data_IF_745668923442
#
_entry.id   IF_745668923442
#
_cell.length_a   1.000
_cell.length_b   1.000
_cell.length_c   1.000
_cell.angle_alpha   90.00
_cell.angle_beta   90.00
_cell.angle_gamma   90.00
#
_symmetry.space_group_name_H-M   'P 1'
#
loop_
_entity.id
_entity.type
_entity.pdbx_description
1 polymer ?
#
# COMPACT_ATOMS: atom_id res chain seq x y z
N UNK A 1 -4.79 0.16 -11.88
CA UNK A 1 -4.22 -0.79 -10.35
C UNK A 1 -5.08 -2.21 -10.39
N UNK A 2 -6.26 -2.22 -10.36
CA UNK A 2 -7.23 -3.65 -9.92
C UNK A 2 -6.33 -5.26 -10.51
N UNK A 3 -6.10 -4.57 -12.04
CA UNK A 3 -5.43 -6.31 -12.46
C UNK A 3 -3.76 -6.23 -11.80
N UNK A 4 -3.40 -5.21 -11.28
CA UNK A 4 -2.29 -5.81 -10.88
C UNK A 4 -1.91 -6.56 -9.43
N UNK A 5 -2.59 -5.86 -8.64
CA UNK A 5 -3.79 -6.45 -7.44
C UNK A 5 -3.64 -7.45 -7.38
N UNK A 6 -4.31 -8.23 -8.37
CA UNK A 6 -4.72 -9.34 -8.83
C UNK A 6 -4.05 -10.28 -8.98
N UNK A 7 -3.16 -9.93 -9.87
CA UNK A 7 -1.97 -10.68 -10.01
C UNK A 7 -0.80 -10.92 -8.86
N UNK A 8 -0.31 -10.11 -7.93
CA UNK A 8 0.39 -9.96 -7.13
C UNK A 8 -0.72 -10.65 -5.73
N UNK A 9 -1.74 -10.75 -5.50
CA UNK A 9 -2.70 -11.38 -4.55
C UNK A 9 -2.02 -12.83 -4.25
N UNK A 10 -1.58 -13.57 -4.86
CA UNK A 10 -1.06 -15.16 -5.04
C UNK A 10 0.03 -15.32 -4.40
N UNK A 11 1.27 -14.09 -5.04
CA UNK A 11 1.90 -13.81 -4.35
C UNK A 11 2.60 -13.63 -2.64
N UNK A 12 1.58 -13.06 -2.57
CA UNK A 12 1.27 -12.32 -0.87
C UNK A 12 0.15 -12.69 -0.15
N UNK A 13 -0.84 -14.27 -0.52
CA UNK A 13 -1.79 -14.68 0.49
C UNK A 13 -0.81 -15.00 1.72
N UNK A 14 0.42 -15.55 1.64
CA UNK A 14 0.88 -16.16 2.93
C UNK A 14 1.20 -15.43 4.17
N UNK A 15 0.93 -13.76 3.55
CA UNK A 15 1.31 -12.52 4.92
C UNK A 15 0.74 -11.86 4.88
N UNK A 16 -0.11 -11.25 3.72
CA UNK A 16 -1.32 -10.50 3.51
C UNK A 16 -2.48 -11.15 2.88
N UNK A 17 -3.47 -10.21 3.39
CA UNK A 17 -5.15 -10.46 2.76
C UNK A 17 -5.20 -8.94 2.65
N UNK A 18 -5.97 -8.74 1.24
CA UNK A 18 -5.99 -7.49 0.74
C UNK A 18 -7.62 -7.10 0.91
N UNK A 19 -8.19 -6.27 0.70
CA UNK A 19 -9.49 -5.94 1.13
C UNK A 19 -9.60 -4.52 -0.22
N UNK A 20 -10.67 -4.98 -1.14
CA UNK A 20 -11.21 -3.60 -1.79
C UNK A 20 -12.07 -2.48 -1.48
N UNK A 21 -12.20 -1.56 -1.48
CA UNK A 21 -13.27 -0.85 -1.06
C UNK A 21 -13.73 0.27 -1.43
N UNK A 22 -14.55 0.17 -1.99
CA UNK A 22 -15.53 1.68 -2.59
C UNK A 22 -15.60 3.14 -2.17
N UNK A 23 -14.79 3.95 -2.47
CA UNK A 23 -14.87 5.50 -1.68
C UNK A 23 -15.80 6.49 -2.32
N UNK A 24 -16.56 5.86 -3.37
CA UNK A 24 -18.51 6.22 -3.29
C UNK A 24 -18.98 6.03 -2.57
N UNK A 25 -19.55 4.58 -2.20
CA UNK A 25 -20.44 4.56 -1.11
C UNK A 25 -19.62 4.36 0.33
N UNK A 26 -18.58 4.49 0.70
CA UNK A 26 -18.02 4.96 2.08
C UNK A 26 -17.22 5.93 1.92
N UNK A 27 -17.59 7.30 1.76
CA UNK A 27 -16.64 8.19 1.97
C UNK A 27 -16.15 8.97 2.82
N UNK A 28 -16.74 8.15 4.22
CA UNK A 28 -16.53 8.84 5.47
C UNK A 28 -14.76 9.12 5.61
N UNK A 29 -13.75 8.51 5.63
CA UNK A 29 -12.57 7.97 5.07
C UNK A 29 -11.50 9.05 4.42
N UNK A 30 -12.20 9.33 3.18
CA UNK A 30 -11.74 10.18 1.94
C UNK A 30 -10.70 11.14 2.71
N UNK A 31 -11.54 12.05 3.91
CA UNK A 31 -11.03 13.24 4.14
C UNK A 31 -9.65 12.99 5.08
N UNK A 32 -9.59 12.08 6.07
CA UNK A 32 -8.52 11.60 6.86
C UNK A 32 -7.39 11.22 6.39
N UNK A 33 -7.31 9.98 5.27
CA UNK A 33 -6.72 9.54 4.88
C UNK A 33 -5.92 10.17 3.16
N UNK A 34 -6.23 11.27 2.78
CA UNK A 34 -5.80 11.92 1.71
C UNK A 34 -5.90 11.07 0.80
N UNK A 35 -6.79 9.96 0.03
CA UNK A 35 -7.17 9.69 -1.37
C UNK A 35 -7.18 9.78 -2.36
N UNK A 36 -5.78 10.98 -2.54
CA UNK A 36 -6.27 11.80 -3.80
C UNK A 36 -5.39 10.82 -5.09
N UNK A 37 -3.58 10.02 -4.75
CA UNK A 37 -3.17 9.86 -5.79
C UNK A 37 -3.19 8.45 -6.00
N UNK A 38 -3.47 8.00 -7.21
CA UNK A 38 -3.44 6.28 -7.43
C UNK A 38 -1.85 6.15 -7.34
N UNK A 39 -1.06 4.79 -7.05
CA UNK A 39 0.35 4.30 -7.03
C UNK A 39 0.38 3.91 -7.89
N UNK A 40 1.59 3.84 -9.30
CA UNK A 40 1.60 3.08 -10.63
C UNK A 40 2.35 1.82 -10.42
N UNK A 41 3.22 1.72 -9.29
CA UNK A 41 4.26 0.57 -9.87
C UNK A 41 3.60 -0.80 -8.59
N UNK A 42 4.13 -1.67 -9.25
CA UNK A 42 3.85 -3.16 -9.42
C UNK A 42 4.70 -3.77 -7.58
N UNK A 43 5.87 -2.95 -8.14
CA UNK A 43 6.97 -3.42 -7.59
C UNK A 43 6.98 -2.84 -6.52
N UNK A 44 7.24 -1.42 -6.54
CA UNK A 44 6.81 -0.27 -5.00
C UNK A 44 6.08 -1.16 -4.25
N UNK A 45 4.61 -1.77 -4.58
CA UNK A 45 3.94 -1.80 -3.09
C UNK A 45 4.12 -3.47 -3.09
N UNK A 46 5.03 -4.21 -3.97
CA UNK A 46 5.32 -5.03 -2.95
C UNK A 46 6.19 -5.09 -2.31
N UNK A 47 7.70 -4.42 -2.53
CA UNK A 47 8.65 -3.69 -1.39
C UNK A 47 8.19 -2.89 0.08
N UNK A 48 6.79 -2.33 0.02
CA UNK A 48 6.27 -1.61 0.40
C UNK A 48 5.21 -2.86 1.70
N UNK A 49 4.99 -3.46 1.20
CA UNK A 49 4.17 -4.86 2.11
C UNK A 49 5.70 -5.97 2.59
N UNK A 50 6.16 -5.96 1.52
CA UNK A 50 7.37 -7.21 2.30
C UNK A 50 8.19 -6.43 3.50
N UNK A 51 8.44 -5.13 3.33
CA UNK A 51 9.13 -3.76 4.50
C UNK A 51 7.98 -4.06 6.10
N UNK A 52 6.56 -3.36 5.97
CA UNK A 52 5.47 -3.91 6.82
C UNK A 52 5.14 -4.88 7.24
N UNK A 53 5.55 -6.36 6.91
CA UNK A 53 5.03 -7.69 7.68
C UNK A 53 6.85 -7.83 8.05
N UNK A 54 7.88 -7.71 7.73
CA UNK A 54 9.29 -8.16 8.08
C UNK A 54 9.41 -7.02 9.70
N UNK A 55 8.49 -5.82 9.48
CA UNK A 55 8.73 -5.00 10.95
C UNK A 55 7.75 -5.19 11.72
N UNK A 56 6.33 -5.71 11.14
CA UNK A 56 5.24 -6.09 12.11
C UNK A 56 5.71 -7.66 13.02
N UNK A 57 6.45 -7.81 12.02
CA UNK A 57 6.67 -9.57 12.85
C UNK A 57 8.23 -9.23 13.96
N UNK A 58 8.68 -8.04 13.67
CA UNK A 58 9.53 -7.59 15.16
C UNK A 58 8.93 -6.91 16.09
N UNK A 59 7.48 -7.15 16.11
CA UNK A 59 6.54 -6.29 17.27
C UNK A 59 7.24 -4.54 16.80
N UNK A 60 7.29 -3.64 15.57
CA UNK A 60 7.24 -2.60 15.24
C UNK A 60 6.11 -1.99 15.17
N UNK A 61 6.11 -0.98 15.30
CA UNK A 61 4.33 -0.58 14.99
C UNK A 61 4.90 1.26 13.89
N UNK A 62 6.18 1.23 13.32
CA UNK A 62 6.25 2.20 12.75
C UNK A 62 7.15 1.36 11.91
N UNK A 63 7.58 1.35 10.42
CA UNK A 63 8.36 0.70 9.58
C UNK A 63 9.12 2.01 8.54
N UNK A 64 10.09 2.01 7.85
CA UNK A 64 10.48 2.98 6.90
C UNK A 64 10.81 2.60 5.65
N UNK A 65 9.80 2.97 4.80
CA UNK A 65 10.06 2.76 3.45
C UNK A 65 10.66 2.91 2.74
N UNK A 66 10.85 1.55 1.62
CA UNK A 66 11.98 0.92 1.30
C UNK A 66 12.55 2.61 0.33
N UNK A 67 12.15 3.02 -0.44
CA UNK A 67 12.12 4.42 -1.38
C UNK A 67 11.76 5.68 -1.04
N UNK A 68 12.26 6.60 -1.30
CA UNK A 68 11.74 8.41 -0.49
C UNK A 68 10.86 8.61 -1.76
N UNK A 69 9.59 8.92 -1.05
CA UNK A 69 8.76 9.55 -1.73
C UNK A 69 8.56 10.92 -1.87
N UNK A 70 9.34 11.61 -1.02
CA UNK A 70 9.86 12.95 -0.87
C UNK A 70 9.90 14.16 -2.09
N UNK A 71 10.48 13.42 -3.11
CA UNK A 71 11.18 14.42 -4.30
C UNK A 71 10.41 14.25 -5.61
N UNK A 72 9.45 13.08 -5.22
CA UNK A 72 8.01 12.73 -6.66
C UNK A 72 7.28 13.64 -6.71
N UNK A 73 7.41 14.69 -5.66
CA UNK A 73 6.05 15.69 -5.91
C UNK A 73 6.75 17.09 -5.32
N UNK A 74 7.79 17.41 -5.51
CA UNK A 74 8.39 19.15 -5.68
C UNK A 74 7.99 19.51 -6.93
N UNK A 75 7.10 20.68 -6.74
CA UNK A 75 6.74 21.42 -7.30
C UNK A 75 7.93 21.86 -8.40
#
# INVERSE_FOLDING_TARGET
MGEVLASVAETIKNFAVMYLVDITEVPDFNTMYELYNPSTDKQEFLDVVETVYCGARKGRGLVIAPKDYSTEYRY
#
